data_IF_704496969371
#
_entry.id   IF_704496969371
#
_cell.length_a   1.000
_cell.length_b   1.000
_cell.length_c   1.000
_cell.angle_alpha   90.00
_cell.angle_beta   90.00
_cell.angle_gamma   90.00
#
_symmetry.space_group_name_H-M   'P 1'
#
loop_
_entity.id
_entity.type
_entity.pdbx_description
1 polymer ?
#
# COMPACT_ATOMS: atom_id res chain seq x y z
N UNK A 1 5.74 12.53 -44.84
CA UNK A 1 5.46 12.48 -43.70
C UNK A 1 5.06 11.29 -42.74
N UNK A 2 5.93 10.72 -41.68
CA UNK A 2 5.71 9.70 -40.87
C UNK A 2 5.45 10.85 -39.75
N UNK A 3 3.97 10.38 -39.64
CA UNK A 3 3.39 11.17 -38.36
C UNK A 3 4.32 10.01 -36.71
N UNK A 4 5.20 10.40 -36.16
CA UNK A 4 5.54 10.39 -34.85
C UNK A 4 4.31 10.39 -34.25
N UNK A 5 4.03 8.88 -33.87
CA UNK A 5 3.45 8.46 -32.74
C UNK A 5 4.29 8.23 -31.51
N UNK A 6 4.07 9.66 -30.41
CA UNK A 6 4.17 9.81 -29.01
C UNK A 6 3.77 9.15 -28.34
N UNK A 7 4.51 7.37 -28.40
CA UNK A 7 4.10 6.89 -27.01
C UNK A 7 4.53 8.02 -26.05
N UNK A 8 3.50 8.29 -25.06
CA UNK A 8 3.65 8.71 -23.45
C UNK A 8 3.81 7.67 -22.88
N UNK A 9 4.99 7.33 -22.84
CA UNK A 9 4.58 6.38 -21.31
C UNK A 9 3.94 6.74 -20.21
N UNK A 10 2.97 5.67 -20.05
CA UNK A 10 1.84 5.84 -19.04
C UNK A 10 2.48 5.20 -18.20
N UNK A 11 2.86 6.16 -16.84
CA UNK A 11 3.53 6.12 -15.78
C UNK A 11 3.02 5.21 -14.51
N UNK A 12 3.30 4.32 -14.68
CA UNK A 12 2.87 3.21 -13.53
C UNK A 12 2.55 3.58 -12.44
N UNK A 13 1.67 3.42 -11.82
CA UNK A 13 1.05 3.49 -9.84
C UNK A 13 2.25 2.80 -9.30
N UNK A 14 3.26 3.95 -8.71
CA UNK A 14 3.58 3.38 -8.25
C UNK A 14 3.23 2.12 -6.44
N UNK A 15 3.75 1.13 -6.18
CA UNK A 15 3.02 0.23 -5.47
C UNK A 15 4.87 0.18 -4.31
N UNK A 16 4.75 -0.16 -2.98
CA UNK A 16 5.44 0.27 -2.09
C UNK A 16 6.99 -0.78 -2.56
N UNK A 17 6.57 -1.99 -3.26
CA UNK A 17 7.89 -2.61 -3.97
C UNK A 17 8.48 -1.42 -5.17
N UNK A 18 8.28 -0.96 -5.38
CA UNK A 18 8.66 -0.29 -6.58
C UNK A 18 9.25 0.73 -6.33
N UNK A 19 11.02 0.42 -6.78
CA UNK A 19 12.47 1.80 -6.16
C UNK A 19 12.62 1.27 -4.78
N UNK A 20 12.08 0.04 -3.88
CA UNK A 20 12.50 0.46 -2.44
C UNK A 20 11.50 1.53 -2.35
N UNK A 21 10.33 1.34 -2.19
CA UNK A 21 9.54 2.58 -1.50
C UNK A 21 9.84 3.95 -2.04
N UNK A 22 10.35 3.88 -3.59
CA UNK A 22 10.98 5.29 -4.22
C UNK A 22 11.94 5.93 -3.70
N UNK A 23 12.76 4.99 -3.03
CA UNK A 23 14.24 5.66 -2.66
C UNK A 23 15.30 5.61 -3.81
N UNK A 24 14.48 5.10 -4.96
CA UNK A 24 15.58 5.20 -6.41
C UNK A 24 16.40 4.69 -6.26
N UNK A 25 17.24 5.01 -7.44
CA UNK A 25 18.23 4.67 -8.08
C UNK A 25 18.91 3.91 -7.45
N UNK A 26 19.78 4.63 -6.14
CA UNK A 26 20.79 3.66 -4.96
C UNK A 26 19.83 3.04 -4.31
N UNK A 27 18.83 2.50 -4.41
CA UNK A 27 18.35 1.11 -3.79
C UNK A 27 18.60 -0.10 -4.77
N UNK A 28 18.23 -0.11 -6.09
CA UNK A 28 18.45 -0.09 -7.76
C UNK A 28 19.73 -0.71 -7.55
N UNK A 29 20.69 -0.22 -7.17
CA UNK A 29 22.35 -0.35 -7.46
C UNK A 29 22.83 -1.10 -6.19
N UNK A 30 22.27 -1.18 -5.15
CA UNK A 30 22.59 -1.98 -3.75
C UNK A 30 21.89 -3.62 -4.08
N UNK A 31 20.46 -3.37 -4.75
CA UNK A 31 19.82 -4.80 -4.89
C UNK A 31 19.71 -5.53 -6.22
N UNK A 32 20.20 -4.56 -7.39
CA UNK A 32 20.46 -5.09 -8.86
C UNK A 32 21.69 -4.81 -9.19
N UNK A 33 22.78 -4.92 -9.16
CA UNK A 33 23.48 -4.28 -10.10
C UNK A 33 24.04 -4.72 -11.39
N UNK A 34 23.37 -5.93 -11.86
CA UNK A 34 22.32 -5.34 -13.65
C UNK A 34 21.57 -4.45 -14.18
N UNK A 35 20.83 -4.02 -13.37
CA UNK A 35 20.03 -2.95 -12.99
C UNK A 35 19.78 -2.28 -11.70
N UNK A 36 21.00 -0.94 -12.09
CA UNK A 36 21.33 -0.26 -11.30
C UNK A 36 20.15 1.43 -11.22
N UNK A 37 19.83 1.51 -12.38
CA UNK A 37 18.72 2.80 -12.03
C UNK A 37 17.29 2.46 -11.89
N UNK A 38 16.43 3.51 -11.79
CA UNK A 38 14.89 3.23 -10.84
C UNK A 38 14.45 3.85 -12.35
N UNK A 39 13.04 2.91 -12.78
CA UNK A 39 12.24 3.65 -14.01
C UNK A 39 10.72 3.86 -13.34
N UNK A 40 9.88 4.92 -13.42
CA UNK A 40 8.84 5.11 -13.42
C UNK A 40 7.89 4.64 -14.23
N UNK A 41 8.21 4.10 -15.72
CA UNK A 41 7.67 4.69 -16.71
C UNK A 41 7.55 2.89 -17.64
N UNK A 42 8.69 2.05 -17.04
CA UNK A 42 8.71 0.97 -17.93
C UNK A 42 8.37 -0.80 -17.41
N UNK A 43 7.55 -1.42 -17.72
CA UNK A 43 7.31 -2.82 -18.14
C UNK A 43 7.88 -3.58 -18.55
N UNK A 44 9.24 -4.36 -18.46
CA UNK A 44 9.71 -5.35 -18.74
C UNK A 44 10.95 -5.47 -17.37
N UNK A 45 11.07 -4.46 -16.11
CA UNK A 45 11.41 -4.60 -15.79
C UNK A 45 11.39 -5.52 -14.40
N UNK A 46 9.81 -6.01 -14.48
CA UNK A 46 9.26 -6.69 -13.52
C UNK A 46 8.64 -5.69 -12.46
N UNK A 47 7.90 -6.33 -11.45
CA UNK A 47 7.32 -5.25 -10.61
C UNK A 47 8.07 -4.56 -9.71
N UNK A 48 9.29 -4.60 -9.48
CA UNK A 48 9.99 -3.49 -8.51
C UNK A 48 10.84 -2.10 -9.43
N UNK A 49 10.71 -2.05 -10.23
CA UNK A 49 11.25 -0.86 -11.16
C UNK A 49 12.69 -0.49 -11.04
N UNK A 50 13.22 -1.72 -11.33
CA UNK A 50 14.62 -1.36 -11.56
C UNK A 50 15.27 -1.88 -13.22
N UNK A 51 15.99 -0.82 -13.69
CA UNK A 51 16.47 -1.10 -15.34
C UNK A 51 18.09 -0.93 -15.34
N UNK A 52 18.17 -1.47 -16.58
CA UNK A 52 19.75 -1.84 -17.34
C UNK A 52 20.07 -0.35 -17.34
N UNK A 53 19.09 0.09 -18.55
CA UNK A 53 19.49 1.57 -19.21
C UNK A 53 18.70 2.83 -18.62
N UNK A 54 19.28 3.43 -18.69
CA UNK A 54 18.71 5.12 -17.88
C UNK A 54 18.03 5.27 -18.63
N UNK A 55 16.54 5.80 -18.39
CA UNK A 55 15.76 6.51 -18.77
C UNK A 55 15.44 7.73 -19.56
N UNK A 56 14.69 8.62 -20.15
CA UNK A 56 14.87 9.65 -20.40
C UNK A 56 14.25 10.48 -18.72
N UNK A 57 14.90 11.86 -18.59
CA UNK A 57 14.39 12.43 -17.49
C UNK A 57 12.95 12.54 -16.84
N UNK A 58 12.15 12.40 -17.67
CA UNK A 58 10.72 12.37 -17.19
C UNK A 58 10.19 10.83 -16.32
N UNK A 59 10.97 10.07 -16.44
CA UNK A 59 11.01 8.42 -15.80
C UNK A 59 12.23 8.61 -15.04
N UNK A 60 13.06 9.44 -14.46
CA UNK A 60 14.09 9.21 -13.56
C UNK A 60 13.39 9.64 -12.21
N UNK A 61 13.31 8.38 -11.04
CA UNK A 61 13.59 8.89 -9.75
C UNK A 61 14.89 9.80 -9.01
N UNK A 62 15.05 11.50 -9.68
CA UNK A 62 16.39 11.75 -8.85
C UNK A 62 15.84 13.24 -8.55
N UNK A 63 16.30 13.27 -7.40
CA UNK A 63 16.08 14.47 -6.62
C UNK A 63 16.35 15.63 -7.00
N UNK A 64 17.46 15.72 -8.25
CA UNK A 64 18.32 16.59 -8.84
C UNK A 64 17.66 17.53 -9.63
N UNK A 65 16.33 17.02 -10.38
CA UNK A 65 15.58 17.91 -11.63
C UNK A 65 14.07 18.14 -10.82
N UNK A 66 13.90 18.77 -10.02
CA UNK A 66 12.83 19.53 -9.35
C UNK A 66 13.32 20.85 -9.33
N UNK A 67 13.49 21.34 -10.38
CA UNK A 67 13.50 22.95 -10.20
C UNK A 67 11.93 23.29 -9.87
N UNK A 68 12.22 24.16 -8.65
CA UNK A 68 11.37 24.89 -7.76
C UNK A 68 10.01 24.69 -7.01
N UNK A 69 10.33 25.01 -6.42
CA UNK A 69 9.01 24.76 -4.90
C UNK A 69 9.69 24.64 -3.39
N UNK A 70 10.28 25.20 -2.57
CA UNK A 70 10.95 25.32 -1.12
C UNK A 70 10.73 24.88 -0.41
N UNK A 71 11.13 24.09 0.48
CA UNK A 71 12.33 24.76 1.58
C UNK A 71 13.81 24.23 2.36
N UNK A 72 14.29 25.47 2.63
CA UNK A 72 15.80 24.77 3.19
C UNK A 72 15.90 24.28 5.01
N UNK A 73 16.65 23.48 5.02
CA UNK A 73 17.54 23.49 6.12
C UNK A 73 17.99 21.96 6.84
N UNK A 74 19.24 21.78 7.25
CA UNK A 74 20.47 22.21 6.92
C UNK A 74 20.93 21.21 7.27
N UNK A 75 22.10 21.25 6.62
CA UNK A 75 23.67 19.59 7.08
C UNK A 75 24.22 20.20 8.14
N UNK A 76 24.44 18.92 9.02
CA UNK A 76 25.32 19.37 9.89
C UNK A 76 25.52 17.67 10.93
N UNK A 77 27.07 17.49 10.34
CA UNK A 77 27.72 16.53 10.83
C UNK A 77 28.25 16.69 12.22
N UNK A 78 28.70 16.02 12.81
CA UNK A 78 30.06 15.75 13.39
C UNK A 78 30.00 16.04 15.39
N UNK A 79 30.55 15.00 15.92
CA UNK A 79 31.11 14.74 17.61
C UNK A 79 30.55 14.82 18.65
N UNK A 80 30.44 13.69 19.42
CA UNK A 80 31.42 13.41 20.95
C UNK A 80 30.88 14.89 21.95
N UNK A 81 30.38 14.44 23.20
CA UNK A 81 30.64 13.12 24.02
C UNK A 81 29.75 13.11 25.14
N UNK A 82 30.04 12.15 26.23
CA UNK A 82 28.89 11.86 27.32
C UNK A 82 29.02 12.42 28.51
N UNK A 83 28.21 11.88 29.21
CA UNK A 83 28.15 11.73 30.99
C UNK A 83 27.07 12.90 31.42
N UNK A 84 26.49 12.10 32.28
CA UNK A 84 25.86 13.12 33.39
C UNK A 84 24.32 12.63 33.66
N UNK A 85 23.89 11.35 34.09
CA UNK A 85 23.25 11.18 35.17
C UNK A 85 22.53 12.31 36.00
N UNK A 86 21.23 12.76 36.22
CA UNK A 86 21.04 12.83 37.66
C UNK A 86 19.19 13.38 37.32
N UNK A 87 18.43 12.92 38.51
CA UNK A 87 16.99 13.39 38.45
C UNK A 87 16.45 14.48 39.60
N UNK A 88 14.96 14.63 39.53
CA UNK A 88 14.23 14.85 40.19
C UNK A 88 13.36 16.50 40.40
N UNK A 89 12.21 16.49 40.38
CA UNK A 89 11.60 17.41 40.73
C UNK A 89 10.86 18.67 39.88
N UNK A 90 9.99 18.58 39.22
CA UNK A 90 8.16 18.97 40.17
C UNK A 90 7.81 20.22 40.12
N UNK A 91 6.82 20.34 38.80
CA UNK A 91 5.65 21.25 39.08
C UNK A 91 4.79 20.92 38.18
N UNK A 92 3.27 20.28 39.13
CA UNK A 92 2.02 19.97 38.24
C UNK A 92 1.31 21.40 38.07
N UNK A 93 0.10 21.38 37.87
CA UNK A 93 -0.46 22.48 37.47
C UNK A 93 -0.73 23.08 35.77
N UNK A 94 -1.64 22.93 34.91
CA UNK A 94 -3.37 22.54 35.61
C UNK A 94 -3.55 21.87 33.77
N UNK A 95 -4.51 20.84 33.92
CA UNK A 95 -5.02 20.96 32.34
C UNK A 95 -6.78 20.52 32.64
N UNK A 96 -7.50 21.69 32.76
CA UNK A 96 -8.76 22.22 32.53
C UNK A 96 -9.85 20.73 32.29
N UNK A 97 -10.81 20.75 33.10
CA UNK A 97 -12.15 20.31 32.90
C UNK A 97 -12.91 20.70 31.66
N UNK A 98 -12.96 20.26 30.48
CA UNK A 98 -13.84 21.19 29.48
C UNK A 98 -13.61 20.32 28.26
N UNK A 99 -15.13 19.97 28.13
CA UNK A 99 -15.20 18.77 26.97
C UNK A 99 -15.16 19.96 25.65
N UNK A 100 -14.82 19.34 24.44
CA UNK A 100 -14.09 20.04 23.22
C UNK A 100 -14.50 18.43 22.78
N UNK A 101 -15.56 17.89 22.09
CA UNK A 101 -15.55 17.22 21.20
C UNK A 101 -15.11 17.67 20.04
N UNK A 102 -13.95 17.33 19.88
CA UNK A 102 -12.90 17.64 18.49
C UNK A 102 -13.11 16.76 18.40
N UNK A 103 -14.16 16.10 17.35
CA UNK A 103 -14.02 15.04 16.26
C UNK A 103 -13.14 16.07 14.93
N UNK A 104 -11.71 16.03 15.22
CA UNK A 104 -10.87 16.47 13.97
C UNK A 104 -11.10 14.73 13.41
N UNK A 105 -12.53 14.88 13.16
CA UNK A 105 -12.69 14.19 11.55
C UNK A 105 -11.75 15.09 9.98
N UNK A 106 -10.66 14.21 10.42
CA UNK A 106 -9.69 15.02 9.22
C UNK A 106 -10.15 13.29 8.39
N UNK A 107 -11.74 13.06 8.15
CA UNK A 107 -12.17 12.14 7.35
C UNK A 107 -11.53 13.17 5.68
N UNK A 108 -10.66 11.93 5.48
CA UNK A 108 -9.93 12.74 4.14
C UNK A 108 -10.85 12.61 3.06
N UNK A 109 -10.85 13.33 1.97
CA UNK A 109 -11.37 13.70 0.70
C UNK A 109 -11.97 12.80 0.10
N UNK A 110 -11.94 11.78 0.21
CA UNK A 110 -12.21 10.21 -0.61
C UNK A 110 -13.33 9.07 0.13
N UNK A 111 -13.73 9.28 0.73
CA UNK A 111 -15.02 9.04 1.18
C UNK A 111 -15.91 9.09 0.95
N UNK A 112 -17.25 8.85 0.07
CA UNK A 112 -18.25 8.98 -0.63
C UNK A 112 -19.23 9.43 0.47
N UNK A 113 -19.78 10.27 0.50
CA UNK A 113 -20.35 11.41 1.74
C UNK A 113 -21.41 10.63 2.07
N UNK A 114 -22.28 9.35 2.10
CA UNK A 114 -23.03 8.75 1.99
C UNK A 114 -22.66 7.65 2.72
N UNK A 115 -21.79 7.45 2.77
CA UNK A 115 -21.01 6.40 3.77
C UNK A 115 -20.57 6.26 5.01
N UNK A 116 -21.23 4.62 5.88
CA UNK A 116 -21.79 5.11 7.14
C UNK A 116 -23.29 5.79 7.53
N UNK A 117 -24.32 5.70 6.48
CA UNK A 117 -25.50 6.32 7.16
C UNK A 117 -26.20 5.43 7.37
N UNK A 118 -26.02 4.28 6.85
CA UNK A 118 -26.85 3.06 7.62
C UNK A 118 -27.28 2.11 6.57
N UNK A 119 -27.39 2.93 5.59
CA UNK A 119 -28.26 2.24 4.01
C UNK A 119 -27.01 2.14 2.65
N UNK A 120 -27.10 1.30 2.15
CA UNK A 120 -26.22 1.20 0.75
C UNK A 120 -27.02 2.18 -0.56
N UNK A 121 -26.23 2.89 -0.73
CA UNK A 121 -26.87 4.55 -1.83
C UNK A 121 -26.28 3.86 -2.66
N UNK A 122 -26.86 4.65 -3.93
CA UNK A 122 -26.01 4.59 -5.07
C UNK A 122 -24.69 5.07 -5.64
N UNK A 123 -23.88 4.22 -5.76
CA UNK A 123 -22.37 4.50 -6.22
C UNK A 123 -21.89 3.44 -4.41
N UNK A 124 -22.19 2.90 -3.53
CA UNK A 124 -21.72 2.26 -2.39
C UNK A 124 -22.24 0.94 -2.54
N UNK A 125 -20.72 -0.08 -2.77
CA UNK A 125 -21.24 -1.61 -2.42
C UNK A 125 -21.81 -2.16 -0.96
N UNK A 126 -21.60 -1.70 -0.09
CA UNK A 126 -21.78 -1.79 1.19
C UNK A 126 -22.06 -0.28 2.27
N UNK A 127 -22.99 -0.69 2.89
CA UNK A 127 -22.74 0.21 4.41
C UNK A 127 -22.60 -0.71 5.66
N UNK A 128 -21.38 -0.14 6.68
CA UNK A 128 -21.45 -1.01 7.69
C UNK A 128 -21.63 -2.01 7.76
N UNK A 129 -22.78 -2.45 8.46
CA UNK A 129 -23.20 -3.90 8.64
C UNK A 129 -24.64 -4.70 6.88
N UNK A 130 -24.58 -3.50 6.45
CA UNK A 130 -25.74 -3.66 5.11
C UNK A 130 -24.55 -3.87 3.80
N UNK A 131 -24.27 -5.37 3.77
CA UNK A 131 -23.11 -5.81 2.76
C UNK A 131 -23.83 -5.96 1.06
N UNK A 132 -25.59 -5.14 1.12
CA UNK A 132 -26.20 -5.08 0.34
C UNK A 132 -26.80 -6.70 -0.40
N UNK A 133 -27.40 -7.28 0.52
CA UNK A 133 -27.32 -8.58 0.93
C UNK A 133 -26.36 -9.79 0.16
N UNK A 134 -25.30 -9.51 0.25
CA UNK A 134 -24.66 -10.80 0.26
C UNK A 134 -24.31 -11.15 1.72
N UNK A 135 -24.33 -12.23 2.21
CA UNK A 135 -24.17 -12.63 3.67
C UNK A 135 -22.66 -13.52 3.80
N UNK A 136 -22.35 -13.76 2.91
CA UNK A 136 -21.15 -14.94 3.35
C UNK A 136 -19.87 -14.61 1.46
N UNK A 137 -18.60 -15.12 2.05
CA UNK A 137 -17.85 -14.65 0.88
C UNK A 137 -18.36 -16.01 -0.61
N UNK A 138 -18.93 -17.09 -0.01
CA UNK A 138 -19.67 -18.06 -0.58
C UNK A 138 -20.37 -16.92 -1.74
N UNK A 139 -21.52 -16.28 -1.44
CA UNK A 139 -22.21 -15.63 -2.25
C UNK A 139 -21.52 -14.88 -3.18
N UNK A 140 -20.19 -14.42 -3.07
CA UNK A 140 -19.87 -13.77 -4.10
C UNK A 140 -17.90 -14.72 -4.91
N UNK A 141 -18.22 -16.20 -4.18
CA UNK A 141 -17.69 -16.86 -4.89
C UNK A 141 -16.16 -17.00 -4.28
N UNK A 142 -15.81 -16.57 -3.30
CA UNK A 142 -14.59 -16.22 -2.75
C UNK A 142 -14.08 -16.96 -1.30
N UNK A 143 -14.87 -18.21 -1.36
CA UNK A 143 -14.88 -18.99 -0.03
C UNK A 143 -15.59 -18.82 1.27
N UNK A 144 -15.08 -19.11 2.07
CA UNK A 144 -15.59 -19.00 3.79
C UNK A 144 -15.00 -17.64 4.26
N UNK A 145 -16.11 -17.74 5.36
CA UNK A 145 -15.80 -16.17 5.79
C UNK A 145 -17.53 -15.30 5.52
N UNK A 146 -17.27 -14.34 6.33
CA UNK A 146 -18.12 -13.11 6.04
C UNK A 146 -17.26 -11.81 5.59
N UNK A 147 -17.69 -11.45 4.58
CA UNK A 147 -17.22 -9.83 3.74
C UNK A 147 -17.12 -8.65 5.16
N UNK A 148 -16.54 -7.48 5.23
CA UNK A 148 -16.79 -6.60 5.53
C UNK A 148 -16.97 -5.27 4.90
N UNK A 149 -17.69 -4.12 5.52
CA UNK A 149 -17.96 -3.34 4.33
C UNK A 149 -16.76 -1.76 4.87
N UNK A 150 -15.47 -1.42 4.14
CA UNK A 150 -14.31 -0.60 4.76
C UNK A 150 -15.00 0.57 4.87
N UNK A 151 -14.30 1.98 5.38
CA UNK A 151 -14.26 2.60 5.82
C UNK A 151 -14.91 3.97 3.83
N UNK A 152 -14.33 3.06 2.98
CA UNK A 152 -14.98 3.65 1.87
C UNK A 152 -16.25 3.36 1.07
N UNK A 153 -16.63 2.36 1.76
CA UNK A 153 -18.32 1.78 1.26
C UNK A 153 -17.81 0.83 0.24
N UNK A 154 -16.59 0.10 0.45
CA UNK A 154 -16.73 -0.94 -0.19
C UNK A 154 -16.74 -2.20 0.02
N UNK A 155 -16.51 -3.03 -0.24
CA UNK A 155 -16.52 -4.63 0.10
C UNK A 155 -15.03 -5.32 0.37
N UNK A 156 -15.02 -5.47 1.64
CA UNK A 156 -13.98 -5.96 2.07
C UNK A 156 -13.68 -7.19 2.01
N UNK A 157 -12.90 -7.94 1.38
CA UNK A 157 -12.91 -9.30 1.37
C UNK A 157 -11.76 -9.88 2.06
N UNK A 158 -10.67 -9.17 2.36
CA UNK A 158 -9.56 -9.66 3.22
C UNK A 158 -10.47 -10.51 4.18
N UNK A 159 -11.10 -10.86 5.18
CA UNK A 159 -11.54 -11.71 5.65
C UNK A 159 -12.18 -13.23 5.42
N UNK A 160 -12.31 -13.16 3.77
CA UNK A 160 -12.61 -14.17 3.01
C UNK A 160 -11.49 -14.84 2.64
N UNK A 161 -11.63 -16.49 2.49
CA UNK A 161 -10.59 -17.68 2.42
C UNK A 161 -11.19 -18.58 2.31
N UNK A 162 -10.06 -19.72 1.59
CA UNK A 162 -10.14 -20.40 1.07
C UNK A 162 -10.60 -22.03 2.08
N UNK A 163 -11.58 -22.38 2.00
CA UNK A 163 -11.30 -23.94 2.97
C UNK A 163 -10.33 -24.69 2.82
N UNK A 164 -10.37 -25.88 3.55
CA UNK A 164 -9.68 -27.09 3.46
C UNK A 164 -9.57 -27.90 2.32
N UNK A 165 -8.88 -28.31 1.68
CA UNK A 165 -8.85 -29.40 0.29
C UNK A 165 -9.29 -28.62 -0.66
N UNK A 166 -9.61 -26.83 -0.82
CA UNK A 166 -10.00 -25.95 -1.93
C UNK A 166 -8.83 -25.36 -2.81
N UNK A 167 -8.95 -25.19 -4.18
CA UNK A 167 -7.79 -25.13 -5.00
C UNK A 167 -7.11 -23.29 -4.38
N UNK A 168 -5.96 -23.48 -4.25
CA UNK A 168 -4.76 -22.35 -4.07
C UNK A 168 -3.93 -21.61 -5.12
N UNK A 169 -3.78 -20.65 -5.50
CA UNK A 169 -2.47 -20.02 -5.81
C UNK A 169 -1.59 -19.36 -4.95
N UNK A 170 -1.52 -18.75 -3.48
CA UNK A 170 -0.98 -18.66 -2.78
C UNK A 170 -1.69 -19.26 -1.41
N UNK A 171 -0.04 -19.12 0.13
CA UNK A 171 -0.56 -19.17 1.39
C UNK A 171 -1.78 -18.44 2.10
N UNK A 172 -2.01 -16.94 1.87
CA UNK A 172 -2.80 -16.08 1.75
C UNK A 172 -4.28 -16.31 1.39
N UNK A 173 -4.68 -17.45 0.59
CA UNK A 173 -5.68 -17.54 0.07
C UNK A 173 -6.12 -18.45 1.40
N UNK A 174 -5.54 -19.57 1.52
CA UNK A 174 -6.52 -20.69 2.36
C UNK A 174 -6.38 -19.94 3.98
N UNK A 175 -7.38 -20.17 4.80
CA UNK A 175 -7.99 -19.73 5.83
C UNK A 175 -6.70 -20.74 6.55
N UNK A 176 -5.98 -21.76 6.34
CA UNK A 176 -5.47 -22.49 7.87
C UNK A 176 -3.66 -21.36 7.27
N UNK A 177 -3.29 -20.85 6.17
CA UNK A 177 -2.14 -19.60 5.65
C UNK A 177 -1.26 -20.89 5.29
N UNK A 178 -1.73 -22.19 4.63
CA UNK A 178 -1.14 -23.30 4.37
C UNK A 178 -1.61 -23.27 2.68
N UNK A 179 -0.74 -23.27 1.50
CA UNK A 179 -0.98 -23.73 0.18
C UNK A 179 0.00 -24.67 -0.03
N UNK A 180 -0.62 -26.33 0.14
CA UNK A 180 0.25 -27.46 -0.22
C UNK A 180 0.03 -27.38 -1.52
N UNK A 181 1.39 -27.95 -2.49
CA UNK A 181 1.22 -28.18 -4.18
C UNK A 181 2.41 -27.73 -4.59
N UNK A 182 3.00 -26.67 -3.69
CA UNK A 182 4.44 -25.86 -4.15
C UNK A 182 5.58 -26.54 -5.42
N UNK A 183 4.68 -27.80 -6.12
CA UNK A 183 6.19 -28.52 -6.95
C UNK A 183 5.89 -27.59 -8.13
N UNK A 184 7.14 -26.92 -8.20
CA UNK A 184 7.49 -25.89 -9.72
C UNK A 184 6.82 -26.11 -11.24
N UNK A 185 6.02 -27.00 -11.05
CA UNK A 185 5.31 -27.42 -12.44
C UNK A 185 3.62 -27.41 -12.34
N UNK A 186 2.96 -27.16 -11.22
CA UNK A 186 1.68 -26.92 -10.79
C UNK A 186 1.12 -25.28 -9.95
N UNK A 187 0.99 -24.74 -10.92
CA UNK A 187 0.21 -23.20 -10.65
C UNK A 187 -0.62 -23.60 -9.51
N UNK A 188 -1.33 -24.63 -9.27
CA UNK A 188 -2.76 -24.59 -8.63
C UNK A 188 -2.03 -26.14 -7.18
N UNK A 189 -2.24 -25.13 -6.06
CA UNK A 189 -2.50 -26.15 -4.90
C UNK A 189 -3.51 -26.14 -4.24
N UNK A 190 -3.17 -26.67 -3.39
CA UNK A 190 -5.12 -27.41 -2.26
C UNK A 190 -4.64 -26.49 -0.84
N UNK A 191 -5.60 -26.24 -0.52
CA UNK A 191 -5.61 -25.80 1.27
C UNK A 191 -5.21 -27.09 1.78
N UNK A 192 -4.01 -26.80 2.97
CA UNK A 192 -3.89 -27.89 4.18
C UNK A 192 -4.36 -27.31 5.08
N UNK A 193 -4.95 -28.28 6.05
CA UNK A 193 -4.94 -28.25 7.32
C UNK A 193 -3.93 -27.29 8.05
N UNK A 194 -4.05 -26.81 8.57
CA UNK A 194 -2.96 -26.08 9.82
C UNK A 194 -2.31 -27.24 11.28
#
# INVERSE_FOLDING_TARGET
MLLGVSLQGSCVRLNEAHCANAEGSATCRERSPDRPYCSLCYEPGGPDGCTDEPLSSECRADPDSAGSGASTGMLGSGSTDPEGSSSEAGTTLAVDDGAESSSDGELGADVPPSCGDGRVTPGETCDGSDLNGVRSCADIGLGVGVPSCDAMCQLDTSTCCQPNGATCMGDDDCCSGNCDGLLPMVLEGTCAPA
#
